data_IF_422425578903
#
_entry.id   IF_422425578903
#
_cell.length_a   1.000
_cell.length_b   1.000
_cell.length_c   1.000
_cell.angle_alpha   90.00
_cell.angle_beta   90.00
_cell.angle_gamma   90.00
#
_symmetry.space_group_name_H-M   'P 1'
#
loop_
_entity.id
_entity.type
_entity.pdbx_description
1 polymer ?
#
# COMPACT_ATOMS: atom_id res chain seq x y z
N UNK A 1 3.52 5.50 -8.39
CA UNK A 1 1.68 5.85 -8.32
C UNK A 1 1.22 4.84 -7.31
N UNK A 2 -0.07 5.21 -6.29
CA UNK A 2 -0.39 4.25 -5.23
C UNK A 2 -1.01 2.68 -5.53
N UNK A 3 -1.29 2.55 -6.74
CA UNK A 3 -1.53 1.40 -7.08
C UNK A 3 -0.44 0.67 -8.17
N UNK A 4 -0.03 -0.28 -7.61
CA UNK A 4 1.07 -0.81 -8.13
C UNK A 4 0.88 -2.48 -8.90
N UNK A 5 1.88 -3.03 -9.45
CA UNK A 5 1.59 -4.15 -10.70
C UNK A 5 0.78 -5.36 -9.80
N UNK A 6 1.33 -6.47 -10.47
CA UNK A 6 0.67 -7.78 -10.14
C UNK A 6 0.97 -8.26 -9.33
N UNK A 7 0.54 -9.70 -8.61
CA UNK A 7 0.96 -10.17 -7.48
C UNK A 7 2.08 -10.95 -7.67
N UNK A 8 3.20 -10.87 -6.83
CA UNK A 8 4.57 -11.34 -7.03
C UNK A 8 5.46 -10.23 -8.01
N UNK A 9 5.06 -9.32 -8.69
CA UNK A 9 5.20 -8.14 -9.12
C UNK A 9 6.61 -7.47 -8.48
N UNK A 10 7.57 -7.19 -8.89
CA UNK A 10 8.24 -6.39 -8.46
C UNK A 10 7.67 -4.61 -8.28
N UNK A 11 7.05 -4.98 -8.93
CA UNK A 11 6.34 -3.05 -8.95
C UNK A 11 6.35 -2.91 -7.29
N UNK A 12 6.54 -1.86 -7.05
CA UNK A 12 6.36 -1.00 -5.48
C UNK A 12 4.91 -0.47 -5.52
N UNK A 13 4.45 -0.40 -3.85
CA UNK A 13 3.35 0.27 -3.83
C UNK A 13 2.25 -0.72 -3.55
N UNK A 14 0.72 -0.37 -3.53
CA UNK A 14 -0.77 -1.23 -3.32
C UNK A 14 -0.40 -2.42 -4.63
N UNK A 15 -0.38 -3.60 -3.89
CA UNK A 15 -0.88 -4.45 -5.46
C UNK A 15 -2.27 -4.14 -5.92
N UNK A 16 -2.41 -4.52 -7.45
CA UNK A 16 -3.99 -4.42 -7.82
C UNK A 16 -4.43 -5.75 -7.00
N UNK A 17 -3.78 -6.85 -6.51
CA UNK A 17 -4.51 -7.92 -5.40
C UNK A 17 -5.22 -7.50 -4.73
N UNK A 18 -4.58 -6.72 -3.79
CA UNK A 18 -4.81 -5.89 -2.81
C UNK A 18 -6.27 -4.97 -2.84
N UNK A 19 -6.14 -4.57 -4.20
CA UNK A 19 -7.06 -2.91 -3.77
C UNK A 19 -7.97 -3.99 -4.54
N UNK A 20 -8.22 -5.19 -5.92
CA UNK A 20 -9.50 -5.64 -6.41
C UNK A 20 -10.19 -6.20 -5.52
N UNK A 21 -9.48 -6.83 -3.89
CA UNK A 21 -10.26 -7.35 -2.64
C UNK A 21 -10.80 -6.46 -1.59
N UNK A 22 -10.37 -5.31 -1.96
CA UNK A 22 -11.33 -4.02 -1.39
C UNK A 22 -12.12 -3.73 -2.20
N UNK A 23 -11.87 -3.47 -3.67
CA UNK A 23 -13.49 -3.73 -4.14
C UNK A 23 -14.78 -4.75 -4.06
N UNK A 24 -13.84 -5.19 -4.24
CA UNK A 24 -15.59 -6.46 -4.01
C UNK A 24 -15.65 -6.63 -2.63
N UNK A 25 -14.87 -5.83 -1.22
CA UNK A 25 -15.23 -5.96 0.04
C UNK A 25 -16.13 -4.61 0.14
N UNK A 26 -15.64 -3.64 -0.80
CA UNK A 26 -16.86 -2.18 -0.62
C UNK A 26 -18.12 -2.63 -1.14
N UNK A 27 -18.19 -3.18 -2.37
CA UNK A 27 -19.34 -3.40 -3.41
C UNK A 27 -20.11 -4.39 -2.16
N UNK A 28 -19.50 -5.53 -1.53
CA UNK A 28 -20.35 -6.16 -0.29
C UNK A 28 -20.76 -5.08 0.93
N UNK A 29 -20.38 -3.99 1.06
CA UNK A 29 -20.56 -3.25 2.09
C UNK A 29 -22.25 -2.78 1.50
N UNK A 30 -21.97 -2.28 0.28
CA UNK A 30 -23.05 -1.28 -0.49
C UNK A 30 -24.12 -2.21 -0.39
N UNK A 31 -23.68 -3.18 -1.07
CA UNK A 31 -24.88 -4.77 -1.10
C UNK A 31 -24.47 -6.03 -0.14
N UNK A 32 -25.03 -5.26 0.97
CA UNK A 32 -24.71 -6.74 1.90
C UNK A 32 -25.20 -8.42 1.77
N UNK A 33 -24.03 -8.96 0.76
CA UNK A 33 -24.36 -10.40 0.95
C UNK A 33 -23.36 -11.21 2.01
N UNK A 34 -24.00 -12.50 2.18
CA UNK A 34 -23.01 -12.90 3.48
C UNK A 34 -21.79 -12.90 3.35
N UNK A 35 -20.98 -12.87 2.58
CA UNK A 35 -19.53 -13.12 2.35
C UNK A 35 -19.32 -12.48 1.02
N UNK A 36 -17.85 -11.73 1.35
CA UNK A 36 -17.31 -11.38 -0.46
C UNK A 36 -16.83 -12.78 -1.01
N UNK A 37 -17.55 -12.25 -2.74
CA UNK A 37 -17.08 -13.36 -3.51
C UNK A 37 -16.26 -12.98 -4.57
N UNK A 38 -15.39 -13.18 -5.13
CA UNK A 38 -14.88 -13.30 -6.23
C UNK A 38 -14.86 -14.47 -7.38
N UNK A 39 -15.00 -14.15 -8.70
CA UNK A 39 -15.97 -15.54 -9.54
C UNK A 39 -17.15 -16.04 -8.89
N UNK A 40 -17.25 -15.71 -8.29
CA UNK A 40 -18.74 -17.07 -7.80
C UNK A 40 -18.25 -17.76 -6.44
N UNK A 41 -16.49 -17.33 -6.11
CA UNK A 41 -15.88 -18.34 -4.56
C UNK A 41 -16.28 -17.14 -3.29
N UNK A 42 -16.17 -18.10 -2.48
CA UNK A 42 -15.72 -17.05 -1.20
C UNK A 42 -14.72 -16.39 -1.26
N UNK A 43 -14.71 -15.14 -1.36
CA UNK A 43 -13.03 -14.80 -0.21
C UNK A 43 -12.60 -15.11 0.81
N UNK A 44 -12.00 -15.31 1.45
CA UNK A 44 -11.35 -16.00 2.77
C UNK A 44 -10.90 -14.37 3.24
N UNK A 45 -12.30 -14.51 4.50
CA UNK A 45 -12.00 -13.46 5.67
C UNK A 45 -11.01 -12.94 5.88
N UNK A 46 -9.89 -13.92 5.97
CA UNK A 46 -8.21 -13.20 6.36
C UNK A 46 -7.69 -12.51 5.12
N UNK A 47 -7.86 -13.48 3.81
CA UNK A 47 -7.36 -11.91 2.60
C UNK A 47 -7.51 -11.12 2.75
N UNK A 48 -9.07 -10.62 2.95
CA UNK A 48 -9.86 -8.94 3.44
C UNK A 48 -9.09 -8.59 4.46
N UNK A 49 -9.05 -8.92 5.45
CA UNK A 49 -8.53 -8.54 6.62
C UNK A 49 -6.96 -8.17 6.43
N UNK A 50 -6.32 -8.81 5.76
CA UNK A 50 -4.78 -8.72 5.38
C UNK A 50 -5.14 -7.61 4.28
N UNK A 51 -5.67 -7.40 3.34
CA UNK A 51 -5.66 -6.35 2.58
C UNK A 51 -6.36 -4.81 2.76
N UNK A 52 -7.19 -5.07 4.14
CA UNK A 52 -7.71 -3.58 4.48
C UNK A 52 -6.18 -3.44 5.62
N UNK A 53 -5.72 -4.33 5.87
CA UNK A 53 -4.32 -3.82 6.92
C UNK A 53 -3.51 -3.12 6.47
N UNK A 54 -3.35 -3.85 4.60
CA UNK A 54 -2.18 -3.22 3.95
C UNK A 54 -2.53 -1.75 3.50
N UNK A 55 -3.40 -1.77 3.11
CA UNK A 55 -3.93 -0.55 2.50
C UNK A 55 -4.27 0.33 3.73
N UNK A 56 -4.23 0.64 4.97
CA UNK A 56 -4.51 1.34 5.61
C UNK A 56 -2.75 2.02 6.32
N UNK A 57 -1.99 0.65 6.31
CA UNK A 57 -0.65 1.06 6.59
C UNK A 57 -0.29 1.79 5.82
N UNK A 58 -0.45 1.50 4.21
CA UNK A 58 0.04 1.91 3.10
C UNK A 58 -0.30 3.64 3.11
N UNK A 59 -1.43 4.28 3.41
CA UNK A 59 -2.16 5.28 3.46
C UNK A 59 -1.59 6.08 4.54
N UNK A 60 -1.54 5.66 5.49
CA UNK A 60 -1.29 6.03 6.59
C UNK A 60 0.62 6.89 6.71
N UNK A 61 1.18 5.77 6.21
CA UNK A 61 2.52 5.71 5.91
C UNK A 61 3.01 7.44 4.73
N UNK A 62 1.67 7.19 3.82
CA UNK A 62 2.07 8.38 2.78
C UNK A 62 1.45 9.96 3.27
N UNK A 63 0.49 9.48 3.84
CA UNK A 63 0.26 10.99 4.34
C UNK A 63 0.80 11.60 4.90
N UNK A 64 2.29 10.89 6.18
CA UNK A 64 3.32 10.89 7.15
C UNK A 64 4.14 11.58 6.20
N UNK A 65 4.23 10.76 5.47
CA UNK A 65 5.44 11.18 4.62
C UNK A 65 5.51 12.66 3.80
N UNK A 66 4.38 12.53 2.98
CA UNK A 66 3.64 13.74 2.41
C UNK A 66 3.87 15.27 3.07
N UNK A 67 3.08 15.07 4.98
CA UNK A 67 3.51 15.94 5.68
C UNK A 67 5.09 16.30 5.99
N UNK A 68 5.77 15.27 6.02
CA UNK A 68 6.86 15.70 6.51
C UNK A 68 7.82 16.15 5.11
N UNK A 69 7.54 15.63 4.12
CA UNK A 69 8.48 16.52 2.56
C UNK A 69 7.70 17.78 2.69
N UNK A 70 6.10 18.06 2.84
CA UNK A 70 5.66 19.25 2.93
C UNK A 70 6.39 20.23 3.39
N UNK A 71 6.47 19.94 5.15
CA UNK A 71 7.87 20.77 5.99
C UNK A 71 9.00 20.97 5.41
N UNK A 72 9.42 19.95 5.41
CA UNK A 72 10.97 19.71 4.55
C UNK A 72 11.03 20.91 3.64
N UNK A 73 10.41 21.10 2.51
CA UNK A 73 10.27 22.07 1.55
C UNK A 73 10.07 23.30 1.84
N UNK A 74 9.22 23.49 2.51
CA UNK A 74 9.39 25.00 3.16
C UNK A 74 8.63 25.95 1.69
N UNK A 75 7.31 25.43 1.27
CA UNK A 75 6.96 25.81 0.47
C UNK A 75 7.59 26.24 -0.66
N UNK A 76 8.51 25.61 -1.29
CA UNK A 76 9.25 25.79 -2.52
C UNK A 76 8.50 25.22 -3.93
N UNK A 77 7.36 24.15 -3.63
CA UNK A 77 6.77 23.86 -4.68
C UNK A 77 5.23 23.68 -4.26
N UNK A 78 4.40 23.51 -5.30
CA UNK A 78 3.03 23.45 -5.23
C UNK A 78 2.53 22.14 -4.53
N UNK A 79 1.75 22.09 -3.84
CA UNK A 79 1.18 20.38 -3.27
C UNK A 79 0.96 19.26 -4.45
N UNK A 80 0.85 19.76 -5.41
CA UNK A 80 0.30 19.20 -6.64
C UNK A 80 1.76 18.10 -7.14
N UNK A 81 2.67 19.19 -6.97
CA UNK A 81 4.17 18.45 -7.46
C UNK A 81 4.53 17.61 -6.06
N UNK A 82 4.41 17.98 -4.93
CA UNK A 82 4.62 17.18 -4.15
C UNK A 82 4.02 15.79 -4.06
N UNK A 83 2.61 16.00 -4.18
CA UNK A 83 1.89 14.87 -3.95
C UNK A 83 2.33 13.80 -4.93
N UNK A 84 2.38 13.95 -6.37
CA UNK A 84 3.24 13.35 -7.69
C UNK A 84 4.59 12.68 -6.85
N UNK A 85 5.42 13.10 -6.58
CA UNK A 85 6.50 13.09 -6.68
C UNK A 85 6.31 11.84 -5.07
N UNK A 86 5.68 11.82 -4.28
CA UNK A 86 5.47 10.50 -2.64
C UNK A 86 4.79 9.80 -3.60
N UNK A 87 3.84 9.96 -4.41
CA UNK A 87 3.38 8.97 -4.70
C UNK A 87 4.20 7.54 -6.37
N UNK A 88 4.98 9.11 -7.10
CA UNK A 88 6.05 8.23 -7.80
C UNK A 88 7.06 7.25 -6.69
N UNK A 89 7.76 7.78 -5.46
CA UNK A 89 8.35 7.33 -4.74
C UNK A 89 7.94 6.30 -4.26
N UNK A 90 6.68 6.16 -3.62
CA UNK A 90 6.27 5.49 -2.82
C UNK A 90 5.81 3.70 -3.94
N UNK A 91 5.51 4.08 -5.36
CA UNK A 91 5.35 3.03 -6.25
C UNK A 91 6.84 2.91 -6.77
N UNK A 92 7.85 3.23 -7.07
CA UNK A 92 9.22 2.78 -7.05
C UNK A 92 9.04 3.14 -8.59
N UNK A 93 8.06 4.39 -8.90
CA UNK A 93 7.38 4.55 -10.71
C UNK A 93 8.78 5.44 -11.34
N UNK A 94 9.66 5.73 -10.80
CA UNK A 94 10.65 6.50 -11.45
C UNK A 94 10.71 8.06 -12.15
N UNK A 95 8.90 8.29 -12.01
CA UNK A 95 8.66 9.72 -12.90
C UNK A 95 8.86 10.95 -11.59
N UNK A 96 9.30 11.56 -11.92
CA UNK A 96 9.34 13.39 -11.31
C UNK A 96 8.72 14.10 -12.28
N UNK A 97 8.16 15.50 -11.55
CA UNK A 97 7.99 17.04 -11.62
C UNK A 97 9.01 17.84 -11.94
N UNK A 98 10.30 17.46 -11.50
CA UNK A 98 11.45 18.46 -11.68
C UNK A 98 11.77 18.54 -10.59
N UNK A 99 11.09 18.16 -8.99
CA UNK A 99 11.45 18.76 -8.16
C UNK A 99 12.52 17.75 -7.37
N UNK A 100 13.13 16.39 -7.62
CA UNK A 100 13.64 15.59 -7.23
C UNK A 100 15.45 16.11 -7.20
N UNK A 101 15.80 17.31 -8.16
CA UNK A 101 17.00 18.30 -8.86
C UNK A 101 16.76 18.92 -7.59
N UNK A 102 16.30 19.78 -6.70
CA UNK A 102 16.01 20.57 -5.89
C UNK A 102 15.87 19.93 -4.43
N UNK A 103 16.22 18.90 -4.42
CA UNK A 103 15.60 18.26 -2.94
C UNK A 103 17.15 18.47 -2.02
N UNK A 104 16.26 18.61 -0.79
CA UNK A 104 17.30 19.55 0.54
C UNK A 104 17.91 17.54 0.60
N UNK A 105 18.87 17.56 1.75
CA UNK A 105 19.50 16.48 2.28
C UNK A 105 18.54 15.52 3.10
N UNK A 106 17.68 16.50 3.93
CA UNK A 106 16.69 15.96 4.44
C UNK A 106 15.31 15.10 3.67
N UNK A 107 14.99 15.93 2.95
CA UNK A 107 14.28 15.31 1.58
C UNK A 107 14.83 13.88 1.09
N UNK A 108 15.64 14.13 0.63
CA UNK A 108 16.39 12.72 -0.10
C UNK A 108 16.19 11.64 0.78
N UNK A 109 16.44 11.86 2.24
CA UNK A 109 16.36 10.26 3.56
C UNK A 109 14.66 9.93 3.24
N UNK A 110 14.01 11.04 3.29
CA UNK A 110 12.51 11.24 3.74
C UNK A 110 12.24 9.72 2.13
N UNK A 111 12.37 10.34 0.99
CA UNK A 111 12.60 9.58 -0.23
C UNK A 111 13.28 8.70 -0.34
N UNK A 112 14.27 8.33 -0.27
CA UNK A 112 15.03 7.08 -0.36
C UNK A 112 14.26 6.02 0.81
N UNK A 113 13.34 6.62 2.17
CA UNK A 113 12.96 5.76 2.65
C UNK A 113 11.73 5.13 2.25
N UNK A 114 11.13 6.59 1.61
CA UNK A 114 9.34 6.17 1.29
C UNK A 114 9.77 4.97 -0.21
N UNK A 115 10.89 5.07 -0.75
CA UNK A 115 10.98 4.26 -1.99
C UNK A 115 11.60 2.87 -1.31
N UNK A 116 12.40 2.57 -0.40
CA UNK A 116 12.58 1.30 0.39
C UNK A 116 11.43 0.61 0.75
N UNK A 117 10.46 1.51 1.65
CA UNK A 117 9.01 1.11 2.09
C UNK A 117 8.30 0.83 0.80
N UNK A 118 8.03 1.51 0.01
CA UNK A 118 7.70 0.84 -1.29
C UNK A 118 7.96 -0.48 -1.80
N UNK A 119 8.87 -0.53 -2.10
CA UNK A 119 9.91 -1.37 -3.05
C UNK A 119 9.95 -3.09 -1.84
N UNK A 120 10.32 -2.52 -0.59
CA UNK A 120 10.45 -4.05 0.34
C UNK A 120 8.81 -4.76 0.33
N UNK A 121 7.97 -4.16 0.15
CA UNK A 121 6.78 -4.17 0.03
C UNK A 121 5.73 -3.89 1.52
N UNK A 122 4.64 -3.53 1.24
CA UNK A 122 3.61 -2.98 2.73
C UNK A 122 3.79 -4.27 3.87
N UNK A 123 3.12 -5.62 2.73
CA UNK A 123 2.76 -6.42 3.46
C UNK A 123 4.13 -7.41 4.53
N UNK A 124 5.23 -7.17 3.34
CA UNK A 124 7.12 -7.32 4.52
C UNK A 124 7.16 -6.76 5.43
N UNK A 125 6.58 -5.33 5.19
CA UNK A 125 7.30 -4.32 6.68
C UNK A 125 5.89 -5.01 7.84
N UNK A 126 4.54 -5.35 7.27
CA UNK A 126 3.64 -5.73 8.12
C UNK A 126 3.87 -6.97 9.04
N UNK A 127 4.89 -7.89 8.34
CA UNK A 127 4.57 -8.94 8.58
C UNK A 127 6.09 -9.06 10.12
N UNK A 128 7.28 -8.43 9.45
CA UNK A 128 8.48 -7.52 10.08
C UNK A 128 8.41 -6.81 11.46
N UNK A 129 6.84 -6.01 11.21
CA UNK A 129 6.33 -4.92 12.33
C UNK A 129 5.86 -6.19 13.53
N UNK A 130 4.81 -7.14 13.43
CA UNK A 130 3.65 -7.72 13.52
C UNK A 130 4.92 -8.70 14.50
N UNK A 131 5.91 -9.39 14.09
CA UNK A 131 6.80 -10.95 14.31
C UNK A 131 5.94 -11.88 14.46
N UNK A 132 6.06 -13.38 14.16
CA UNK A 132 5.86 -15.06 13.48
C UNK A 132 4.42 -15.16 14.83
N UNK A 133 4.45 -13.99 15.57
CA UNK A 133 3.31 -14.09 16.54
C UNK A 133 1.73 -13.80 15.90
N UNK A 134 1.67 -12.95 15.19
CA UNK A 134 0.72 -12.79 14.12
C UNK A 134 -0.03 -13.41 13.38
N UNK A 135 0.51 -14.71 12.77
CA UNK A 135 0.44 -15.75 11.86
C UNK A 135 -0.14 -16.82 12.38
N UNK A 136 0.06 -17.62 13.60
CA UNK A 136 -0.39 -18.68 14.38
C UNK A 136 -1.89 -18.72 14.69
N UNK A 137 -2.98 -18.18 14.75
CA UNK A 137 -4.30 -17.82 14.55
C UNK A 137 -5.29 -17.65 13.20
N UNK A 138 -4.36 -17.65 11.71
CA UNK A 138 -4.88 -17.18 10.49
C UNK A 138 -5.19 -18.41 9.89
N UNK A 139 -4.84 -19.64 10.86
CA UNK A 139 -5.44 -21.06 10.09
C UNK A 139 -6.51 -21.25 10.58
N UNK A 140 -7.12 -20.84 11.20
CA UNK A 140 -8.88 -20.83 11.42
C UNK A 140 -9.80 -21.85 9.73
N UNK A 141 -10.44 -22.80 10.32
CA UNK A 141 -10.66 -23.12 9.28
C UNK A 141 -12.17 -22.84 8.56
N UNK A 142 -11.45 -21.32 7.57
CA UNK A 142 -12.70 -21.15 6.77
C UNK A 142 -11.89 -21.25 5.16
N UNK A 143 -12.29 -22.27 4.36
CA UNK A 143 -12.38 -22.91 3.11
C UNK A 143 -12.72 -21.85 1.97
N UNK A 144 -12.36 -20.80 2.06
CA UNK A 144 -12.87 -19.69 1.13
C UNK A 144 -11.24 -19.91 -0.15
N UNK A 145 -11.58 -18.75 -0.58
CA UNK A 145 -10.61 -18.67 -2.05
C UNK A 145 -9.54 -17.82 -1.17
N UNK A 146 -8.52 -18.46 -1.66
CA UNK A 146 -7.21 -17.49 -1.03
C UNK A 146 -6.31 -17.17 -2.10
N UNK A 147 -6.84 -15.51 -2.12
CA UNK A 147 -6.61 -14.64 -2.98
C UNK A 147 -4.78 -14.33 -2.33
N UNK A 148 -3.50 -14.41 -3.31
CA UNK A 148 -2.35 -13.90 -2.98
C UNK A 148 -2.84 -12.26 -2.52
N UNK A 149 -2.33 -12.10 -1.70
CA UNK A 149 -2.20 -10.70 -0.99
C UNK A 149 -1.05 -10.42 -1.06
N UNK A 150 -0.28 -9.24 -1.50
CA UNK A 150 1.43 -9.39 -1.70
C UNK A 150 2.17 -9.84 -2.82
#
# INVERSE_FOLDING_TARGET
MFIGGGPQGAAGGIKITTFFILILYLKNVIRPQARVQAWGEDVSKNSVAISTRIYFLATISLVVFMFLITLANGNRHGIETIFFEVMSAFGTVGLSLGMTAYTNDLEKFLYIALMFMGRVGTFTLLIAFTGHSGLGDLGGKDDGLKIQVG
#
